data_IF_851356588051
#
_entry.id   IF_851356588051
#
_cell.length_a   1.000
_cell.length_b   1.000
_cell.length_c   1.000
_cell.angle_alpha   90.00
_cell.angle_beta   90.00
_cell.angle_gamma   90.00
#
_symmetry.space_group_name_H-M   'P 1'
#
loop_
_entity.id
_entity.type
_entity.pdbx_description
1 polymer ?
#
# COMPACT_ATOMS: atom_id res chain seq x y z
N UNK A 1 -14.31 14.36 -15.48
CA UNK A 1 -13.18 12.86 -15.72
C UNK A 1 -13.39 12.28 -16.73
N UNK A 2 -13.09 11.68 -17.72
CA UNK A 2 -13.56 10.61 -18.63
C UNK A 2 -13.80 9.12 -17.10
N UNK A 3 -14.99 8.82 -17.51
CA UNK A 3 -15.72 8.02 -16.77
C UNK A 3 -15.53 6.36 -17.68
N UNK A 4 -14.74 5.59 -16.45
CA UNK A 4 -14.48 4.12 -17.22
C UNK A 4 -16.21 3.45 -17.66
N UNK A 5 -16.42 2.96 -18.58
CA UNK A 5 -16.98 2.05 -18.56
C UNK A 5 -17.26 0.88 -17.73
N UNK A 6 -19.20 1.13 -17.38
CA UNK A 6 -18.98 -0.13 -16.40
C UNK A 6 -19.42 -1.58 -16.68
N UNK A 7 -19.01 -1.84 -18.27
CA UNK A 7 -19.14 -2.67 -19.15
C UNK A 7 -18.25 -3.46 -19.34
N UNK A 8 -16.84 -2.53 -19.52
CA UNK A 8 -15.38 -2.98 -19.46
C UNK A 8 -14.62 -2.71 -18.09
N UNK A 9 -15.63 -2.78 -17.42
CA UNK A 9 -14.73 -2.45 -15.39
C UNK A 9 -15.75 -3.06 -15.07
N UNK A 10 -16.49 -4.64 -14.93
CA UNK A 10 -17.07 -4.74 -14.37
C UNK A 10 -17.52 -4.86 -12.77
N UNK A 11 -16.07 -4.99 -12.11
CA UNK A 11 -15.74 -5.28 -10.84
C UNK A 11 -15.43 -3.30 -10.60
N UNK A 12 -14.25 -2.71 -11.06
CA UNK A 12 -13.93 -1.56 -10.20
C UNK A 12 -14.82 -0.37 -10.42
N UNK A 13 -15.20 -0.75 -11.43
CA UNK A 13 -16.08 0.90 -11.70
C UNK A 13 -17.33 0.90 -10.44
N UNK A 14 -17.92 -0.28 -10.13
CA UNK A 14 -19.05 -0.58 -9.11
C UNK A 14 -18.71 -0.21 -7.85
N UNK A 15 -17.54 -0.87 -7.82
CA UNK A 15 -16.51 -0.44 -6.13
C UNK A 15 -15.88 0.66 -6.22
N UNK A 16 -15.90 1.30 -6.93
CA UNK A 16 -15.02 2.88 -6.77
C UNK A 16 -16.46 3.11 -6.73
N UNK A 17 -17.35 3.21 -6.93
CA UNK A 17 -18.98 4.57 -6.24
C UNK A 17 -18.95 4.04 -4.70
N UNK A 18 -18.71 2.63 -4.57
CA UNK A 18 -18.70 2.67 -3.30
C UNK A 18 -17.64 3.38 -2.50
N UNK A 19 -16.18 2.92 -2.73
CA UNK A 19 -15.60 3.76 -1.96
C UNK A 19 -15.15 5.25 -2.08
N UNK A 20 -16.03 5.71 -3.07
CA UNK A 20 -16.40 7.66 -2.88
C UNK A 20 -17.60 7.21 -1.62
N UNK A 21 -18.72 6.60 -1.75
CA UNK A 21 -19.15 6.59 -0.46
C UNK A 21 -18.59 6.82 0.37
N UNK A 22 -17.41 5.63 0.72
CA UNK A 22 -17.33 5.28 2.29
C UNK A 22 -15.50 6.37 2.12
N UNK A 23 -15.23 6.96 1.42
CA UNK A 23 -14.29 8.37 1.48
C UNK A 23 -15.48 9.45 1.64
N UNK A 24 -16.40 10.02 1.27
CA UNK A 24 -17.31 10.73 1.60
C UNK A 24 -17.48 11.13 3.17
N UNK A 25 -18.07 9.93 3.44
CA UNK A 25 -18.00 9.38 4.91
C UNK A 25 -16.76 9.72 5.75
N UNK A 26 -16.19 9.15 5.92
CA UNK A 26 -14.45 9.43 6.29
C UNK A 26 -14.17 10.82 6.01
N UNK A 27 -14.09 11.50 5.17
CA UNK A 27 -14.38 12.98 5.18
C UNK A 27 -14.86 13.72 6.05
N UNK A 28 -16.43 13.51 6.30
CA UNK A 28 -17.15 14.21 7.45
C UNK A 28 -16.51 13.83 8.64
N UNK A 29 -16.23 12.95 8.92
CA UNK A 29 -15.60 12.26 10.43
C UNK A 29 -14.23 12.93 10.51
N UNK A 30 -13.48 13.26 9.25
CA UNK A 30 -12.20 13.64 9.80
C UNK A 30 -12.42 15.53 9.96
N UNK A 31 -13.18 15.88 8.96
CA UNK A 31 -13.38 17.68 9.81
C UNK A 31 -13.86 17.55 10.66
N UNK A 32 -14.86 16.94 11.13
CA UNK A 32 -15.76 17.34 12.77
C UNK A 32 -14.52 16.84 13.34
N UNK A 33 -13.42 16.04 13.38
CA UNK A 33 -12.32 15.40 14.25
C UNK A 33 -13.02 14.35 14.53
N UNK A 34 -12.32 13.18 15.30
CA UNK A 34 -12.63 11.54 16.22
C UNK A 34 -11.82 11.50 16.95
N UNK A 35 -12.46 10.75 18.31
CA UNK A 35 -11.86 10.38 19.09
C UNK A 35 -10.99 9.14 18.70
N UNK A 36 -9.67 8.55 19.00
CA UNK A 36 -8.89 7.52 18.68
C UNK A 36 -9.41 6.30 19.96
N UNK A 37 -9.47 5.28 19.80
CA UNK A 37 -9.72 4.11 20.50
C UNK A 37 -8.77 3.01 20.48
N UNK A 38 -8.41 2.15 21.40
CA UNK A 38 -6.86 1.40 21.10
C UNK A 38 -7.45 0.11 21.12
N UNK A 39 -7.43 -0.46 20.47
CA UNK A 39 -7.90 -1.81 20.05
C UNK A 39 -6.43 -2.85 20.74
N UNK A 40 -5.67 -2.39 21.33
CA UNK A 40 -4.53 -2.89 22.55
C UNK A 40 -3.61 -1.76 22.86
N UNK A 41 -2.37 -1.83 22.84
CA UNK A 41 -1.28 -1.02 23.73
C UNK A 41 -0.77 -0.14 22.27
N UNK A 42 -1.23 -0.35 21.21
CA UNK A 42 -0.67 0.54 20.08
C UNK A 42 -1.40 0.61 18.74
N UNK A 43 -2.29 -0.18 18.82
CA UNK A 43 -3.47 -0.31 17.09
C UNK A 43 -4.46 0.88 17.82
N UNK A 44 -4.80 1.77 16.89
CA UNK A 44 -6.11 2.63 17.04
C UNK A 44 -7.19 2.03 15.88
N UNK A 45 -8.36 2.33 16.63
CA UNK A 45 -9.56 2.16 15.48
C UNK A 45 -10.37 3.58 15.81
N UNK A 46 -10.94 3.91 14.97
CA UNK A 46 -11.71 5.20 15.06
C UNK A 46 -13.40 4.63 15.05
N UNK A 47 -14.39 5.20 15.39
CA UNK A 47 -15.73 4.85 14.85
C UNK A 47 -16.13 5.12 13.15
N UNK A 48 -14.67 5.72 12.51
CA UNK A 48 -15.01 6.40 10.87
C UNK A 48 -14.75 4.82 10.60
N UNK A 49 -13.83 4.15 11.26
CA UNK A 49 -13.28 2.67 10.50
C UNK A 49 -14.30 2.26 10.15
N UNK A 50 -14.88 1.42 11.40
CA UNK A 50 -16.02 0.70 11.84
C UNK A 50 -17.59 1.64 10.79
N UNK A 51 -17.69 2.44 11.06
CA UNK A 51 -18.87 3.03 9.87
C UNK A 51 -18.57 2.74 8.55
N UNK A 52 -17.12 2.86 7.96
CA UNK A 52 -16.98 2.87 6.71
C UNK A 52 -17.09 1.37 6.00
N UNK A 53 -16.43 0.51 7.00
CA UNK A 53 -16.25 -0.75 7.13
C UNK A 53 -17.92 -1.15 6.92
N UNK A 54 -18.90 -1.17 8.00
CA UNK A 54 -20.52 -1.31 7.54
C UNK A 54 -20.75 -0.66 6.06
N UNK A 55 -20.78 0.70 5.63
CA UNK A 55 -21.19 1.15 4.78
C UNK A 55 -20.87 0.08 3.22
N UNK A 56 -19.43 -0.19 3.53
CA UNK A 56 -18.78 -0.81 2.19
C UNK A 56 -20.07 -2.10 2.17
N UNK A 57 -19.35 -2.67 3.28
CA UNK A 57 -20.20 -4.13 3.38
C UNK A 57 -21.24 -4.31 2.99
N UNK A 58 -22.60 -3.58 3.38
CA UNK A 58 -23.62 -3.36 2.89
C UNK A 58 -23.86 -2.79 1.35
N UNK A 59 -22.88 -1.91 1.13
CA UNK A 59 -22.78 -2.11 -0.22
C UNK A 59 -22.72 -2.95 -1.31
N UNK A 60 -21.97 -3.48 -0.99
CA UNK A 60 -20.93 -4.91 -1.50
C UNK A 60 -21.71 -5.78 -1.65
N UNK A 61 -22.28 -6.03 -1.35
CA UNK A 61 -23.43 -7.26 -0.35
C UNK A 61 -25.02 -6.78 -1.97
N UNK A 62 -25.44 -5.28 -1.64
CA UNK A 62 -26.47 -5.13 -2.46
C UNK A 62 -25.92 -5.16 -4.01
N UNK A 63 -24.47 -5.03 -4.19
CA UNK A 63 -24.28 -5.21 -6.03
C UNK A 63 -23.66 -6.73 -6.28
N UNK A 64 -22.91 -7.41 -5.51
CA UNK A 64 -22.15 -8.25 -5.46
C UNK A 64 -23.07 -9.05 -4.41
N UNK A 65 -24.08 -9.65 -4.46
CA UNK A 65 -24.65 -10.76 -3.53
C UNK A 65 -24.00 -12.05 -3.21
N UNK A 66 -23.42 -12.75 -4.04
CA UNK A 66 -22.75 -14.16 -4.10
C UNK A 66 -21.49 -13.73 -3.92
N UNK A 67 -20.42 -12.36 -3.77
CA UNK A 67 -19.04 -12.37 -2.77
C UNK A 67 -18.98 -12.09 -1.90
N UNK A 68 -18.09 -12.41 -1.37
CA UNK A 68 -17.35 -12.72 -0.32
C UNK A 68 -16.94 -11.74 0.22
N UNK A 69 -16.62 -11.26 1.33
CA UNK A 69 -16.36 -10.24 2.38
C UNK A 69 -15.38 -10.28 3.34
N UNK A 70 -14.03 -10.23 3.65
CA UNK A 70 -13.03 -10.07 4.57
C UNK A 70 -12.64 -8.48 5.23
N UNK A 71 -13.08 -7.81 5.64
CA UNK A 71 -12.55 -6.49 6.33
C UNK A 71 -11.45 -6.82 7.76
N UNK A 72 -10.61 -5.65 7.70
CA UNK A 72 -9.69 -5.20 8.90
C UNK A 72 -10.82 -5.21 9.88
N UNK A 73 -11.77 -4.39 10.17
CA UNK A 73 -12.67 -4.20 10.78
C UNK A 73 -13.32 -5.63 11.69
N UNK A 74 -13.21 -6.52 11.10
CA UNK A 74 -13.72 -7.53 11.47
C UNK A 74 -14.98 -8.29 10.92
N UNK A 75 -15.83 -7.83 9.28
CA UNK A 75 -16.38 -8.26 8.51
C UNK A 75 -16.19 -9.70 8.25
N UNK A 76 -16.52 -10.49 8.39
CA UNK A 76 -16.55 -11.47 7.58
C UNK A 76 -18.30 -12.64 7.02
N UNK A 77 -17.85 -12.62 5.79
CA UNK A 77 -18.61 -13.30 4.84
C UNK A 77 -18.74 -14.43 3.59
N UNK A 78 -19.41 -15.11 3.28
CA UNK A 78 -19.59 -16.35 2.42
C UNK A 78 -17.85 -16.15 2.10
N UNK A 79 -16.40 -16.08 3.00
CA UNK A 79 -15.38 -16.57 2.80
C UNK A 79 -15.29 -17.74 1.83
N UNK A 80 -16.18 -18.53 1.60
CA UNK A 80 -15.92 -19.78 0.77
C UNK A 80 -16.56 -19.48 -0.73
N UNK A 81 -17.18 -18.45 -1.29
CA UNK A 81 -17.40 -17.63 -2.37
C UNK A 81 -16.08 -17.77 -3.45
N UNK A 82 -16.68 -18.20 -4.83
CA UNK A 82 -15.22 -17.94 -5.85
C UNK A 82 -14.40 -16.57 -6.15
N UNK A 83 -15.51 -15.16 -5.33
CA UNK A 83 -15.50 -13.98 -5.21
C UNK A 83 -15.07 -13.40 -4.29
N UNK A 84 -13.80 -12.93 -3.51
CA UNK A 84 -13.58 -12.18 -1.85
C UNK A 84 -12.93 -10.92 -2.22
N UNK A 85 -13.38 -9.82 -1.80
CA UNK A 85 -13.42 -8.33 -1.39
C UNK A 85 -12.27 -8.58 0.15
N UNK A 86 -10.97 -7.83 0.02
CA UNK A 86 -10.43 -7.51 0.87
C UNK A 86 -10.80 -6.33 1.20
N UNK A 87 -10.97 -5.62 2.35
CA UNK A 87 -11.15 -4.11 2.67
C UNK A 87 -10.62 -3.77 3.45
N UNK A 88 -9.56 -3.02 3.13
CA UNK A 88 -9.23 -1.98 4.55
C UNK A 88 -10.32 -0.11 4.44
N UNK A 89 -11.10 -0.65 5.48
CA UNK A 89 -11.87 0.82 5.37
C UNK A 89 -11.41 2.28 5.58
N UNK A 90 -10.11 2.19 6.15
CA UNK A 90 -9.29 3.07 6.45
C UNK A 90 -7.64 2.93 6.59
N UNK A 91 -7.14 3.11 5.94
CA UNK A 91 -5.54 2.90 5.85
C UNK A 91 -5.13 4.02 5.88
N UNK A 92 -4.25 3.28 6.78
CA UNK A 92 -3.63 5.00 7.76
C UNK A 92 -4.47 5.96 8.88
N UNK A 93 -5.02 4.70 9.83
CA UNK A 93 -6.04 5.39 11.00
C UNK A 93 -5.31 5.91 11.92
N UNK A 94 -3.78 5.95 12.14
CA UNK A 94 -2.65 6.58 12.91
C UNK A 94 -2.96 7.69 11.83
N UNK A 95 -2.89 8.11 11.00
CA UNK A 95 -2.78 10.01 10.28
C UNK A 95 -3.75 9.88 10.87
N UNK A 96 -5.28 9.63 10.00
CA UNK A 96 -6.43 9.90 10.75
C UNK A 96 -6.88 10.74 12.39
N UNK A 97 -6.37 9.93 12.92
CA UNK A 97 -6.44 10.15 14.29
C UNK A 97 -5.87 11.20 14.47
N UNK A 98 -4.53 11.42 14.11
CA UNK A 98 -4.00 12.70 14.45
C UNK A 98 -4.16 14.02 13.57
N UNK A 99 -5.10 13.93 12.38
CA UNK A 99 -5.81 14.71 11.54
C UNK A 99 -4.31 15.01 10.58
N UNK A 100 -3.60 14.07 9.96
CA UNK A 100 -2.57 14.41 9.12
C UNK A 100 -3.32 13.56 7.98
N UNK A 101 -3.09 14.76 6.75
CA UNK A 101 -4.20 14.23 5.60
C UNK A 101 -3.44 13.32 4.53
N UNK A 102 -3.00 11.87 5.31
CA UNK A 102 -2.79 10.69 3.97
C UNK A 102 -3.72 9.52 5.06
N UNK A 103 -4.62 9.25 3.85
CA UNK A 103 -4.97 8.13 3.96
C UNK A 103 -6.39 7.51 3.09
N UNK A 104 -6.49 6.75 3.19
CA UNK A 104 -7.41 6.14 1.81
C UNK A 104 -8.91 4.64 2.41
N UNK A 105 -9.32 4.71 1.28
CA UNK A 105 -10.08 3.08 1.08
C UNK A 105 -9.11 2.48 0.61
N UNK A 106 -9.26 0.77 0.84
CA UNK A 106 -8.69 0.21 -0.05
C UNK A 106 -9.64 -1.16 0.07
N UNK A 107 -9.86 -1.44 -1.70
CA UNK A 107 -11.11 -2.76 -1.69
C UNK A 107 -10.29 -3.33 -2.84
N UNK A 108 -9.76 -4.65 -2.69
CA UNK A 108 -9.32 -5.70 -3.52
C UNK A 108 -10.10 -6.77 -3.88
N UNK A 109 -10.41 -6.81 -5.16
CA UNK A 109 -11.06 -8.41 -5.27
C UNK A 109 -10.41 -9.56 -5.54
N UNK A 110 -10.65 -10.46 -5.20
CA UNK A 110 -9.79 -12.06 -4.98
C UNK A 110 -10.83 -12.62 -6.25
N UNK A 111 -10.68 -13.64 -7.20
CA UNK A 111 -11.03 -14.92 -7.54
C UNK A 111 -10.75 -15.80 -7.27
N UNK A 112 -11.51 -16.75 -6.90
CA UNK A 112 -10.97 -18.53 -6.47
C UNK A 112 -11.44 -19.21 -7.15
N UNK A 113 -10.99 -19.77 -8.22
CA UNK A 113 -12.24 -20.78 -8.56
C UNK A 113 -12.37 -21.86 -7.99
N UNK A 114 -13.54 -22.38 -8.06
CA UNK A 114 -14.05 -23.66 -7.40
C UNK A 114 -13.24 -24.71 -7.13
N UNK A 115 -13.07 -25.18 -6.05
CA UNK A 115 -12.14 -26.16 -5.36
C UNK A 115 -10.99 -25.36 -4.81
N UNK A 116 -10.70 -24.66 -5.19
CA UNK A 116 -9.36 -23.72 -4.58
C UNK A 116 -9.20 -24.04 -3.34
N UNK A 117 -8.56 -24.62 -2.16
CA UNK A 117 -8.60 -24.70 -0.85
C UNK A 117 -8.82 -22.84 -0.24
N UNK A 118 -9.21 -23.27 0.86
CA UNK A 118 -9.99 -21.96 1.84
C UNK A 118 -8.44 -21.21 1.95
N UNK A 119 -7.54 -21.94 2.18
CA UNK A 119 -6.34 -21.43 2.57
C UNK A 119 -4.65 -21.17 1.23
N UNK A 120 -5.68 -21.53 0.02
CA UNK A 120 -4.53 -21.11 -1.00
C UNK A 120 -4.92 -20.06 -1.41
N UNK A 121 -3.90 -19.30 -2.45
CA UNK A 121 -4.43 -17.44 -2.75
C UNK A 121 -4.96 -18.05 -4.20
N UNK A 122 -5.92 -17.04 -3.97
CA UNK A 122 -6.29 -16.45 -5.55
C UNK A 122 -5.64 -15.89 -6.13
N UNK A 123 -6.38 -14.96 -7.04
CA UNK A 123 -6.08 -13.96 -8.48
C UNK A 123 -6.21 -12.65 -8.16
N UNK A 124 -5.71 -11.87 -8.11
CA UNK A 124 -6.47 -10.58 -7.80
C UNK A 124 -7.04 -9.71 -9.02
N UNK A 125 -8.00 -9.26 -8.78
CA UNK A 125 -8.76 -9.16 -10.37
C UNK A 125 -9.50 -8.02 -10.28
N UNK A 126 -9.69 -7.10 -9.33
CA UNK A 126 -9.90 -6.09 -9.29
C UNK A 126 -9.27 -5.16 -8.26
N UNK A 127 -9.01 -3.98 -8.09
CA UNK A 127 -8.35 -3.09 -7.04
C UNK A 127 -8.93 -1.63 -7.31
N UNK A 128 -9.48 -0.55 -6.21
CA UNK A 128 -9.68 0.60 -5.72
C UNK A 128 -9.05 0.77 -4.75
N UNK A 129 -8.42 2.08 -5.00
CA UNK A 129 -7.66 2.61 -3.82
C UNK A 129 -8.51 4.38 -4.12
N UNK A 130 -9.38 5.07 -2.93
CA UNK A 130 -9.92 6.66 -2.89
C UNK A 130 -8.91 7.03 -1.75
N UNK A 131 -8.51 7.84 -2.19
CA UNK A 131 -8.13 8.68 -1.46
C UNK A 131 -8.78 10.25 -1.49
N UNK A 132 -9.93 10.52 -0.18
CA UNK A 132 -11.12 11.59 -0.36
C UNK A 132 -10.78 12.94 -0.26
N UNK A 133 -9.06 13.07 0.51
CA UNK A 133 -8.83 14.56 0.92
C UNK A 133 -8.39 15.17 -0.69
N UNK A 134 -7.38 14.05 -1.57
CA UNK A 134 -7.18 14.84 -2.77
C UNK A 134 -8.16 14.68 -3.78
N UNK A 135 -9.26 13.36 -3.56
CA UNK A 135 -9.91 13.40 -4.44
C UNK A 135 -9.47 12.26 -5.60
N UNK A 136 -8.59 11.51 -5.58
CA UNK A 136 -7.68 10.59 -6.29
C UNK A 136 -8.62 8.76 -6.05
N UNK A 137 -8.57 8.91 -7.08
CA UNK A 137 -9.74 7.04 -7.26
C UNK A 137 -8.49 6.56 -8.34
N UNK A 138 -7.76 5.21 -7.94
CA UNK A 138 -6.89 4.48 -8.25
C UNK A 138 -7.85 3.47 -8.44
N UNK A 139 -7.86 2.95 -9.77
CA UNK A 139 -8.34 1.55 -10.49
C UNK A 139 -7.71 0.68 -10.82
N UNK A 140 -7.61 -0.80 -10.85
CA UNK A 140 -7.04 -1.67 -11.91
C UNK A 140 -8.38 -2.68 -12.19
N UNK A 141 -8.20 -3.31 -13.43
CA UNK A 141 -8.59 -4.82 -13.38
C UNK A 141 -7.62 -5.38 -13.97
N UNK A 142 -7.91 -6.69 -14.06
CA UNK A 142 -6.51 -7.33 -14.74
C UNK A 142 -7.05 -7.86 -16.28
N UNK A 143 -5.47 -7.42 -16.59
CA UNK A 143 -5.59 -7.45 -17.75
C UNK A 143 -5.71 -5.88 -18.29
N UNK A 144 -6.56 -4.98 -18.13
CA UNK A 144 -7.21 -4.02 -18.46
C UNK A 144 -6.33 -2.43 -17.98
N UNK A 145 -5.35 -2.59 -17.52
CA UNK A 145 -4.17 -1.67 -17.07
C UNK A 145 -4.79 -0.84 -15.74
N UNK A 146 -3.88 -0.12 -15.06
CA UNK A 146 -4.57 0.92 -14.10
C UNK A 146 -4.43 2.29 -13.95
N UNK A 147 -5.60 3.22 -13.77
CA UNK A 147 -6.24 4.63 -13.80
C UNK A 147 -5.93 5.42 -12.55
N UNK A 148 -5.72 6.37 -12.73
CA UNK A 148 -5.86 7.48 -11.83
C UNK A 148 -7.13 8.66 -12.67
N UNK A 149 -8.35 8.28 -11.72
CA UNK A 149 -9.68 9.19 -12.15
C UNK A 149 -9.57 9.22 -13.45
N UNK A 150 -9.81 7.98 -14.09
CA UNK A 150 -9.95 8.20 -15.54
C UNK A 150 -9.24 7.86 -16.49
N UNK A 151 -7.74 8.09 -16.25
CA UNK A 151 -6.76 8.38 -16.90
C UNK A 151 -5.64 6.94 -16.56
N UNK A 152 -5.13 6.39 -18.15
CA UNK A 152 -4.29 5.34 -17.58
C UNK A 152 -3.07 5.86 -16.85
N UNK A 153 -2.54 5.03 -15.88
CA UNK A 153 -0.97 5.44 -15.40
C UNK A 153 -0.14 4.12 -15.27
N UNK A 154 0.96 4.55 -15.45
CA UNK A 154 2.10 3.76 -15.23
C UNK A 154 3.35 4.27 -14.58
N UNK A 155 4.28 3.25 -14.31
CA UNK A 155 4.94 3.32 -13.10
C UNK A 155 6.21 4.18 -13.31
N UNK A 156 6.78 5.00 -12.55
CA UNK A 156 8.38 5.94 -13.14
C UNK A 156 9.30 5.35 -14.00
N UNK A 157 9.93 6.16 -15.09
CA UNK A 157 11.32 5.28 -16.29
C UNK A 157 12.25 5.37 -15.17
N UNK A 158 12.82 5.78 -13.76
CA UNK A 158 14.00 6.01 -12.83
C UNK A 158 14.45 4.31 -13.30
N UNK A 159 15.99 4.60 -13.83
CA UNK A 159 16.50 2.93 -13.62
C UNK A 159 17.34 2.89 -12.64
N UNK A 160 17.77 3.94 -11.48
CA UNK A 160 18.83 4.02 -10.65
C UNK A 160 18.24 4.20 -9.22
N UNK A 161 18.59 3.66 -8.53
CA UNK A 161 17.99 3.45 -7.03
C UNK A 161 18.44 5.37 -6.56
N UNK A 162 19.59 5.37 -6.60
CA UNK A 162 20.01 7.10 -6.27
C UNK A 162 19.42 7.77 -6.68
N UNK A 163 18.64 8.08 -7.39
CA UNK A 163 17.60 8.99 -8.25
C UNK A 163 16.38 8.69 -7.96
N UNK A 164 16.12 7.55 -6.84
CA UNK A 164 14.97 7.33 -7.07
C UNK A 164 13.84 7.80 -5.80
N UNK A 165 12.73 8.09 -5.49
CA UNK A 165 12.14 8.20 -4.50
C UNK A 165 11.46 7.25 -4.22
N UNK A 166 11.65 6.58 -3.05
CA UNK A 166 11.01 5.08 -2.51
C UNK A 166 9.98 5.78 -1.12
N UNK A 167 9.17 4.34 -0.90
CA UNK A 167 8.55 5.07 0.69
C UNK A 167 8.69 3.00 1.07
N UNK A 168 8.37 3.30 2.61
CA UNK A 168 8.26 2.47 3.54
C UNK A 168 6.90 2.75 4.53
N UNK A 169 6.76 1.22 5.56
CA UNK A 169 5.68 1.86 6.56
C UNK A 169 6.72 0.80 7.91
N UNK A 170 6.33 0.86 8.79
CA UNK A 170 6.71 0.49 10.17
C UNK A 170 5.27 -0.44 10.74
N UNK A 171 5.30 -1.18 10.89
CA UNK A 171 4.29 -2.09 11.92
C UNK A 171 4.18 -1.56 13.28
N UNK A 172 2.30 -1.30 13.70
CA UNK A 172 2.15 -0.77 14.99
C UNK A 172 2.71 -1.12 16.01
N UNK A 173 2.94 -2.20 15.82
CA UNK A 173 3.37 -3.37 17.52
C UNK A 173 4.78 -3.55 17.09
N UNK A 174 5.46 -3.92 17.96
CA UNK A 174 6.63 -4.47 18.28
C UNK A 174 7.97 -3.65 17.53
N UNK A 175 7.90 -2.18 17.11
CA UNK A 175 8.79 -1.08 16.20
C UNK A 175 10.35 -1.57 16.75
N UNK A 176 10.64 -2.03 18.05
CA UNK A 176 11.96 -2.28 17.74
C UNK A 176 12.34 -3.62 17.70
N UNK A 177 11.54 -4.38 17.85
CA UNK A 177 11.74 -5.74 17.25
C UNK A 177 11.83 -5.69 15.49
N UNK A 178 11.30 -4.72 14.58
CA UNK A 178 11.25 -4.29 13.41
C UNK A 178 12.88 -4.37 13.04
N UNK A 179 13.35 -5.04 12.05
CA UNK A 179 14.87 -4.90 11.20
C UNK A 179 14.25 -3.61 10.15
N UNK A 180 13.51 -2.83 9.75
CA UNK A 180 12.95 -2.15 9.13
C UNK A 180 13.75 -0.70 9.46
N UNK A 181 14.21 -0.32 10.68
CA UNK A 181 15.40 0.84 10.77
C UNK A 181 16.45 0.90 10.22
N UNK A 182 16.86 -0.77 10.35
CA UNK A 182 18.26 -0.50 9.37
C UNK A 182 18.14 -0.79 7.60
N UNK A 183 17.32 -1.03 7.32
CA UNK A 183 16.95 -1.01 6.06
C UNK A 183 16.46 0.41 5.75
N UNK A 184 15.54 1.47 6.32
CA UNK A 184 15.06 3.15 6.13
C UNK A 184 16.51 3.45 6.22
N UNK A 185 17.46 2.90 7.01
CA UNK A 185 18.49 4.25 7.36
C UNK A 185 19.00 3.80 6.07
N UNK A 186 19.38 2.72 5.70
CA UNK A 186 20.43 2.42 4.33
C UNK A 186 19.79 2.72 2.99
N UNK A 187 18.60 2.74 2.92
CA UNK A 187 17.82 3.24 1.68
C UNK A 187 18.09 4.62 1.57
N UNK A 188 17.45 5.64 2.94
CA UNK A 188 17.87 6.99 2.85
C UNK A 188 19.34 6.96 2.25
N UNK A 189 20.60 6.80 2.64
CA UNK A 189 22.05 7.20 2.12
C UNK A 189 22.25 6.41 0.65
N UNK A 190 21.22 5.60 0.39
CA UNK A 190 21.53 5.43 -1.13
C UNK A 190 20.52 6.05 -2.06
N UNK A 191 18.98 6.15 -2.14
CA UNK A 191 18.37 6.57 -3.06
C UNK A 191 17.84 8.56 -2.87
N UNK A 192 17.33 8.91 -3.40
CA UNK A 192 17.08 10.44 -3.73
C UNK A 192 16.18 10.77 -2.22
N UNK A 193 15.45 9.51 -1.55
CA UNK A 193 15.15 9.50 -0.62
C UNK A 193 13.79 8.81 0.06
N UNK A 194 13.98 8.45 1.69
CA UNK A 194 12.66 7.74 1.72
C UNK A 194 11.52 8.18 2.50
N UNK A 195 10.24 8.17 2.17
CA UNK A 195 8.86 8.20 3.00
C UNK A 195 8.54 7.43 3.16
N UNK A 196 7.47 7.86 4.92
CA UNK A 196 7.22 7.08 5.72
C UNK A 196 6.14 7.89 6.22
N UNK A 197 4.97 7.86 4.95
CA UNK A 197 3.81 8.36 4.72
C UNK A 197 2.44 7.49 6.04
N UNK A 198 2.97 6.31 6.27
CA UNK A 198 2.00 5.54 6.79
C UNK A 198 0.68 5.79 6.83
N UNK A 199 0.74 5.24 5.35
CA UNK A 199 -0.75 4.31 4.30
C UNK A 199 -0.88 3.16 3.98
N UNK A 200 -0.54 2.47 3.64
CA UNK A 200 0.62 1.42 2.49
C UNK A 200 -0.21 1.35 1.18
N UNK A 201 -1.54 1.22 1.35
CA UNK A 201 -2.01 1.05 0.04
C UNK A 201 -1.80 2.38 -0.90
N UNK A 202 -2.14 4.15 -0.30
CA UNK A 202 -1.78 4.99 -1.31
C UNK A 202 -0.34 4.83 -1.20
N UNK A 203 0.70 4.60 -0.62
CA UNK A 203 2.40 4.05 -1.01
C UNK A 203 2.74 2.93 -2.12
N UNK A 204 1.61 1.95 -2.32
CA UNK A 204 1.61 1.14 -3.56
C UNK A 204 0.85 1.89 -4.84
N UNK A 205 -0.05 2.75 -4.73
CA UNK A 205 -0.93 3.31 -5.53
C UNK A 205 0.34 4.61 -6.47
N UNK A 206 1.25 5.05 -5.24
CA UNK A 206 2.06 6.44 -5.66
C UNK A 206 3.03 5.36 -6.63
N UNK A 207 3.58 4.40 -6.19
CA UNK A 207 4.62 3.39 -7.50
C UNK A 207 3.87 3.14 -8.78
N UNK A 208 2.33 2.56 -8.10
CA UNK A 208 1.91 2.40 -9.79
C UNK A 208 1.51 3.65 -10.68
N UNK A 209 1.60 5.06 -10.10
CA UNK A 209 1.34 6.25 -11.36
C UNK A 209 2.59 6.97 -10.92
N UNK A 210 3.65 6.58 -10.65
CA UNK A 210 5.11 7.00 -11.25
C UNK A 210 5.60 8.09 -10.34
N UNK A 211 5.09 8.14 -9.09
CA UNK A 211 4.94 9.03 -8.34
C UNK A 211 6.39 8.65 -7.27
N UNK A 212 6.16 7.36 -6.84
CA UNK A 212 7.56 6.61 -6.40
C UNK A 212 7.83 5.30 -7.10
N UNK A 213 8.88 5.30 -7.00
CA UNK A 213 10.36 3.99 -7.53
C UNK A 213 9.90 2.57 -7.11
N UNK A 214 9.28 2.69 -5.51
CA UNK A 214 9.14 1.52 -4.80
C UNK A 214 8.93 1.95 -3.72
N UNK A 215 8.18 0.48 -2.90
CA UNK A 215 7.71 0.76 -1.60
C UNK A 215 7.77 -0.52 -0.97
N UNK A 216 8.60 -0.58 0.20
CA UNK A 216 8.59 -1.92 0.67
C UNK A 216 7.94 -1.87 2.41
N UNK A 217 7.66 -2.89 3.03
CA UNK A 217 6.97 -3.13 4.03
C UNK A 217 7.15 -4.72 4.78
N UNK A 218 7.31 -4.76 5.80
CA UNK A 218 6.75 -5.78 6.87
C UNK A 218 5.04 -6.50 7.24
N UNK A 219 4.91 -6.92 7.42
CA UNK A 219 3.64 -7.88 7.83
C UNK A 219 2.20 -6.89 8.05
N UNK A 220 2.68 -6.59 6.48
CA UNK A 220 1.25 -6.23 6.20
C UNK A 220 0.38 -7.24 5.96
N UNK A 221 -1.08 -7.08 5.82
CA UNK A 221 -2.76 -7.95 6.13
C UNK A 221 -2.64 -7.90 4.48
N UNK A 222 -3.42 -8.51 4.31
CA UNK A 222 -4.31 -8.77 2.86
C UNK A 222 -5.01 -7.63 2.32
N UNK A 223 -5.76 -7.05 3.08
CA UNK A 223 -6.38 -5.75 2.72
C UNK A 223 -5.75 -4.65 2.51
N UNK A 224 -4.63 -4.63 3.38
CA UNK A 224 -3.72 -3.44 2.74
C UNK A 224 -3.01 -3.32 1.48
N UNK A 225 -2.93 -4.72 0.96
CA UNK A 225 -2.22 -5.02 -0.38
C UNK A 225 -2.80 -5.20 -1.78
N UNK A 226 -3.97 -6.27 -0.99
CA UNK A 226 -4.82 -6.66 -2.54
C UNK A 226 -4.54 -5.52 -3.59
N UNK A 227 -5.32 -4.41 -3.65
CA UNK A 227 -5.83 -3.45 -4.32
C UNK A 227 -4.49 -2.77 -4.64
N UNK A 228 -3.70 -2.64 -3.98
CA UNK A 228 -2.40 -1.75 -4.54
C UNK A 228 -1.51 -3.05 -5.37
N UNK A 229 -1.21 -4.14 -5.05
CA UNK A 229 -0.29 -5.40 -6.03
C UNK A 229 -0.93 -5.39 -6.99
N UNK A 230 -2.61 -5.39 -7.41
CA UNK A 230 -2.80 -5.33 -8.86
C UNK A 230 -2.75 -3.77 -9.48
N UNK A 231 -3.06 -2.88 -8.87
CA UNK A 231 -2.32 -1.86 -9.43
C UNK A 231 -1.01 -1.39 -9.94
N UNK A 232 0.14 -1.81 -9.31
CA UNK A 232 1.31 -1.81 -9.80
C UNK A 232 1.59 -2.88 -10.94
N UNK A 233 0.82 -4.12 -10.84
CA UNK A 233 1.57 -4.76 -11.58
C UNK A 233 0.51 -4.33 -13.26
N UNK A 234 -0.66 -4.02 -12.88
CA UNK A 234 -0.89 -3.32 -14.22
C UNK A 234 -1.11 -1.87 -14.88
N UNK A 235 -0.15 -1.69 -13.82
CA UNK A 235 1.21 -0.39 -14.05
C UNK A 235 2.29 -0.43 -15.12
N UNK A 236 2.21 -1.71 -15.08
CA UNK A 236 3.79 -2.32 -15.76
C UNK A 236 4.88 -2.39 -14.32
N UNK A 237 4.67 -2.13 -13.17
CA UNK A 237 5.35 -2.54 -12.18
C UNK A 237 5.57 -3.89 -11.96
N UNK A 238 6.38 -4.34 -10.72
CA UNK A 238 6.68 -5.71 -10.07
C UNK A 238 5.93 -5.68 -8.60
N UNK A 239 6.20 -6.65 -8.46
CA UNK A 239 5.66 -6.93 -6.59
C UNK A 239 6.29 -8.29 -6.87
N UNK A 240 7.10 -8.28 -5.60
CA UNK A 240 7.79 -9.44 -4.68
C UNK A 240 7.74 -9.60 -3.32
N UNK A 241 8.51 -10.70 -3.07
CA UNK A 241 9.38 -10.63 -1.72
C UNK A 241 10.73 -9.69 -1.62
N UNK A 242 11.23 -9.68 -0.68
CA UNK A 242 12.32 -9.16 -0.70
C UNK A 242 13.68 -10.05 -1.29
N UNK A 243 13.68 -11.25 -1.47
CA UNK A 243 14.49 -12.64 -2.08
C UNK A 243 13.94 -12.36 -3.72
N UNK A 244 13.16 -12.08 -4.46
CA UNK A 244 12.62 -12.13 -5.81
C UNK A 244 11.73 -13.07 -5.64
N UNK A 245 11.11 -13.62 -4.97
CA UNK A 245 10.32 -14.58 -5.15
C UNK A 245 8.61 -14.44 -4.96
N UNK A 246 7.68 -14.99 -6.05
CA UNK A 246 6.25 -14.66 -5.66
C UNK A 246 6.02 -13.69 -4.73
N UNK A 247 5.26 -12.89 -4.95
CA UNK A 247 4.23 -12.16 -3.38
C UNK A 247 3.01 -13.00 -3.57
N UNK A 248 2.59 -13.48 -2.20
CA UNK A 248 1.09 -13.99 -2.43
C UNK A 248 0.28 -12.50 -0.98
N UNK A 249 -0.63 -13.02 -0.39
CA UNK A 249 -1.51 -11.80 -0.05
C UNK A 249 -1.10 -11.79 1.70
N UNK A 250 -0.46 -12.85 2.06
CA UNK A 250 -0.04 -13.66 3.26
C UNK A 250 1.29 -13.67 3.38
N UNK A 251 2.02 -12.98 2.61
CA UNK A 251 3.70 -12.66 2.72
C UNK A 251 3.81 -11.57 3.45
N UNK A 252 5.17 -12.15 4.69
CA UNK A 252 5.04 -11.36 5.80
C UNK A 252 6.54 -9.82 4.96
N UNK A 253 6.46 -10.01 3.71
CA UNK A 253 7.03 -8.91 3.36
C UNK A 253 6.52 -8.50 1.52
N UNK A 254 7.00 -7.31 1.29
CA UNK A 254 6.19 -6.93 0.34
C UNK A 254 7.09 -5.59 -0.53
N UNK A 255 8.00 -5.82 -1.63
CA UNK A 255 8.33 -5.69 -2.45
C UNK A 255 8.02 -4.66 -3.67
N UNK A 256 7.88 -4.15 -3.48
CA UNK A 256 6.94 -3.30 -5.04
C UNK A 256 7.42 -1.80 -5.81
N UNK A 257 7.68 -1.90 -6.89
CA UNK A 257 8.65 -1.57 -7.60
C UNK A 257 8.69 -1.16 -9.01
N UNK A 258 9.10 0.15 -9.84
CA UNK A 258 8.89 0.22 -11.40
C UNK A 258 9.86 -0.96 -12.14
N UNK A 259 9.87 -1.84 -11.62
CA UNK A 259 10.38 -3.10 -12.69
C UNK A 259 11.81 -2.70 -12.78
N UNK A 260 12.53 -1.82 -12.66
CA UNK A 260 13.85 -1.47 -13.17
C UNK A 260 14.53 -1.40 -11.48
N UNK A 261 14.62 -0.64 -10.37
CA UNK A 261 15.00 -0.48 -9.68
C UNK A 261 14.88 -1.67 -8.64
N UNK A 262 13.99 -2.66 -9.09
CA UNK A 262 13.57 -4.34 -8.26
C UNK A 262 15.11 -4.93 -8.12
N UNK A 263 15.70 -4.95 -8.84
CA UNK A 263 16.97 -5.70 -8.47
C UNK A 263 17.94 -5.19 -7.71
N UNK A 264 18.50 -4.20 -7.61
CA UNK A 264 19.12 -3.38 -7.34
C UNK A 264 18.82 -3.21 -5.19
N UNK A 265 17.43 -3.04 -5.17
CA UNK A 265 16.93 -2.92 -3.94
C UNK A 265 16.96 -4.46 -3.62
N UNK A 266 16.40 -5.64 -4.19
CA UNK A 266 16.91 -7.20 -3.37
C UNK A 266 18.32 -7.52 -3.13
N UNK A 267 19.15 -7.47 -3.71
CA UNK A 267 20.89 -6.92 -4.14
C UNK A 267 20.95 -6.43 -2.72
N UNK A 268 20.31 -4.79 -2.18
CA UNK A 268 20.46 -3.96 -1.05
C UNK A 268 20.05 -5.12 0.24
N UNK A 269 18.96 -5.95 0.26
CA UNK A 269 18.36 -6.41 1.21
C UNK A 269 19.20 -7.54 1.53
N UNK A 270 19.58 -8.19 1.05
CA UNK A 270 20.30 -9.95 0.54
C UNK A 270 21.64 -9.48 1.69
N UNK A 271 22.21 -8.09 1.10
CA UNK A 271 23.29 -7.90 1.75
C UNK A 271 23.31 -7.26 3.10
N UNK A 272 22.25 -6.75 3.40
CA UNK A 272 21.83 -5.89 5.09
C UNK A 272 21.09 -7.35 5.56
N UNK A 273 20.78 -8.38 4.92
CA UNK A 273 20.41 -9.46 6.07
C UNK A 273 21.59 -10.36 6.60
N UNK A 274 22.61 -10.21 5.78
CA UNK A 274 23.89 -10.82 5.71
C UNK A 274 24.84 -9.95 6.47
N UNK A 275 24.56 -9.25 6.87
CA UNK A 275 25.67 -7.88 7.72
C UNK A 275 26.58 -7.35 6.67
N UNK A 276 26.14 -7.40 5.42
CA UNK A 276 27.00 -6.85 4.25
C UNK A 276 26.60 -5.34 4.13
N UNK A 277 27.61 -4.52 3.49
CA UNK A 277 26.85 -3.40 3.05
C UNK A 277 26.18 -1.85 4.13
N UNK A 278 26.32 -2.43 5.52
CA UNK A 278 26.19 -1.99 6.23
C UNK A 278 26.83 -0.01 6.73
N UNK A 279 26.10 0.79 6.61
CA UNK A 279 26.75 2.03 6.75
C UNK A 279 26.82 2.01 8.54
N UNK A 280 28.09 2.10 9.06
CA UNK A 280 28.10 2.74 10.48
C UNK A 280 27.78 3.86 10.82
N UNK A 281 27.08 4.06 12.12
CA UNK A 281 26.84 5.47 12.84
C UNK A 281 27.91 5.36 12.88
N UNK A 282 28.21 7.36 12.01
CA UNK A 282 29.54 7.89 12.59
C UNK A 282 28.93 8.67 13.45
N UNK A 283 30.41 9.05 14.20
CA UNK A 283 31.21 9.96 15.47
C UNK A 283 30.78 11.40 15.53
N UNK A 284 30.59 11.88 16.40
CA UNK A 284 30.05 13.09 16.19
C UNK A 284 31.52 13.78 15.43
N UNK A 285 32.41 13.77 15.93
CA UNK A 285 33.97 13.78 14.97
C UNK A 285 34.08 13.55 13.65
N UNK A 286 34.08 12.34 13.75
CA UNK A 286 33.73 11.47 11.96
C UNK A 286 32.92 12.75 10.86
N UNK A 287 31.56 13.20 11.78
CA UNK A 287 30.80 13.68 11.04
C UNK A 287 31.16 14.99 10.44
N UNK A 288 31.89 15.69 11.37
CA UNK A 288 32.38 17.17 11.29
C UNK A 288 33.51 16.63 10.16
N UNK A 289 34.59 15.96 10.99
CA UNK A 289 35.39 15.22 9.42
C UNK A 289 35.12 15.52 8.32
N UNK A 290 34.41 14.81 7.53
CA UNK A 290 33.18 14.34 6.69
C UNK A 290 32.75 15.50 6.11
N UNK A 291 32.24 16.79 6.56
CA UNK A 291 31.19 17.80 6.53
C UNK A 291 32.93 18.19 5.79
N UNK A 292 33.65 19.02 6.90
CA UNK A 292 34.61 19.52 6.55
C UNK A 292 35.44 19.38 5.22
N UNK A 293 35.69 18.03 4.97
CA UNK A 293 36.19 17.77 3.70
C UNK A 293 35.25 17.39 2.48
N UNK A 294 34.05 17.64 2.72
CA UNK A 294 33.06 17.71 1.43
C UNK A 294 33.07 19.19 1.07
N UNK A 295 32.91 20.23 2.08
CA UNK A 295 33.20 21.91 1.90
C UNK A 295 34.50 21.97 0.95
N UNK A 296 35.38 21.25 1.27
CA UNK A 296 36.83 22.42 1.07
C UNK A 296 36.93 21.11 -0.72
N UNK A 297 35.85 20.05 -0.82
CA UNK A 297 35.92 19.81 -2.49
C UNK A 297 35.17 20.39 -3.06
N UNK A 298 34.24 21.32 -3.05
CA UNK A 298 33.31 22.05 -3.44
C UNK A 298 34.03 23.70 -3.89
N UNK A 299 35.17 24.09 -2.83
CA UNK A 299 35.83 25.37 -3.34
C UNK A 299 36.87 25.42 -4.49
#
# INVERSE_FOLDING_TARGET
MPELDASQFPFAVPAAAIAREAGALLKSYYERGVTAEFKGDVDIVTEADRASEKLIGERLRAVFPQHGVFGEEGTRQQLDSEYRWYIDPLDGTTNFAHGFPYFCVSMGLEHRPAGTPVDADGVIVAGVIYEPLRDELFIAEKGKGAYLNGRQIHVAPTAMLQESLIATGFPSRKRHESPNIHFYQEFTLRSHGVRRAGAAAVDLAYVACGRLEGFWEFNLNPWDTAAGSLLVTEAGGEITRFDGSPFLLDSHEVLATNGKIGKEMRTLFADMFAGRNVSPIPTPEEFKKRRDEAAAKEQ
#
